data_IF_064426938509
#
_entry.id   IF_064426938509
#
_cell.length_a   1.000
_cell.length_b   1.000
_cell.length_c   1.000
_cell.angle_alpha   90.00
_cell.angle_beta   90.00
_cell.angle_gamma   90.00
#
_symmetry.space_group_name_H-M   'P 1'
#
loop_
_entity.id
_entity.type
_entity.pdbx_description
1 polymer ?
#
# COMPACT_ATOMS: atom_id res chain seq x y z
N UNK A 1 13.80 -13.68 43.96
CA UNK A 1 12.41 -13.10 44.06
C UNK A 1 12.27 -12.17 44.26
N UNK A 2 11.92 -10.77 43.52
CA UNK A 2 10.95 -9.51 43.49
C UNK A 2 11.84 -8.10 43.77
N UNK A 3 11.78 -7.51 43.05
CA UNK A 3 11.87 -6.12 42.82
C UNK A 3 10.82 -5.61 41.52
N UNK A 4 9.57 -5.52 41.82
CA UNK A 4 8.64 -4.15 42.32
C UNK A 4 8.74 -3.14 41.62
N UNK A 5 7.55 -3.47 40.52
CA UNK A 5 7.24 -2.02 39.87
C UNK A 5 7.54 -0.43 40.88
N UNK A 6 7.87 0.60 40.26
CA UNK A 6 7.26 1.95 40.35
C UNK A 6 7.34 2.75 39.09
N UNK A 7 6.18 2.85 38.76
CA UNK A 7 5.04 3.80 37.86
C UNK A 7 5.45 5.20 38.24
N UNK A 8 6.22 5.79 38.65
CA UNK A 8 6.22 7.37 38.82
C UNK A 8 6.19 8.36 37.58
N UNK A 9 5.77 9.49 37.00
CA UNK A 9 5.68 10.76 37.07
C UNK A 9 4.26 11.19 37.21
N UNK A 10 3.48 11.99 37.93
CA UNK A 10 2.60 12.68 37.71
C UNK A 10 2.55 14.28 37.06
N UNK A 11 1.36 14.81 37.01
CA UNK A 11 0.88 15.53 37.01
C UNK A 11 1.59 16.76 37.33
N UNK A 12 1.89 17.69 36.17
CA UNK A 12 1.95 19.36 35.87
C UNK A 12 1.67 19.86 35.11
N UNK A 13 1.15 20.92 35.07
CA UNK A 13 -0.02 21.50 35.63
C UNK A 13 -0.85 22.62 35.02
N UNK A 14 -2.23 22.79 35.87
CA UNK A 14 -2.68 23.89 35.10
C UNK A 14 -2.29 25.22 35.81
N UNK A 15 -2.39 26.45 34.97
CA UNK A 15 -3.09 27.71 35.36
C UNK A 15 -3.67 28.29 34.68
N UNK A 16 -4.85 28.86 35.07
CA UNK A 16 -6.07 29.53 34.27
C UNK A 16 -5.55 31.29 34.01
N UNK A 17 -5.95 31.64 33.14
CA UNK A 17 -6.02 33.16 32.83
C UNK A 17 -7.19 34.21 32.70
N UNK A 18 -7.96 34.14 33.19
CA UNK A 18 -9.44 35.12 33.01
C UNK A 18 -8.45 36.27 32.58
N UNK A 19 -8.92 37.08 31.61
CA UNK A 19 -9.35 38.55 31.63
C UNK A 19 -10.92 38.93 31.00
N UNK A 20 -11.29 39.34 31.84
CA UNK A 20 -12.58 40.41 31.15
C UNK A 20 -12.23 41.64 30.57
N UNK A 21 -12.84 42.01 29.27
CA UNK A 21 -12.56 42.82 28.54
C UNK A 21 -12.40 43.72 28.17
N UNK A 22 -12.83 43.65 26.61
CA UNK A 22 -12.71 44.67 25.76
C UNK A 22 -13.55 43.90 24.32
N UNK A 23 -15.01 44.55 24.40
CA UNK A 23 -15.40 44.64 23.14
C UNK A 23 -14.92 46.08 22.17
N UNK A 24 -14.30 45.34 20.41
CA UNK A 24 -14.84 46.14 19.56
C UNK A 24 -14.09 45.25 18.65
N UNK A 25 -15.03 44.95 17.28
CA UNK A 25 -14.87 45.05 15.99
C UNK A 25 -14.25 44.03 15.20
N UNK A 26 -15.41 43.30 14.70
CA UNK A 26 -15.47 42.00 13.86
C UNK A 26 -14.63 42.92 12.53
N UNK A 27 -13.89 42.42 12.19
CA UNK A 27 -13.14 42.13 10.71
C UNK A 27 -14.22 41.14 10.19
N UNK A 28 -15.01 41.11 9.07
CA UNK A 28 -15.55 40.26 8.07
C UNK A 28 -14.55 39.46 7.89
N UNK A 29 -14.32 37.91 8.38
CA UNK A 29 -13.57 36.98 7.68
C UNK A 29 -14.41 36.55 6.31
N UNK A 30 -13.49 36.94 5.62
CA UNK A 30 -13.66 36.57 4.24
C UNK A 30 -13.27 35.10 3.88
N UNK A 31 -13.79 33.81 3.54
CA UNK A 31 -13.90 32.34 3.81
C UNK A 31 -12.62 32.71 3.17
N UNK A 32 -11.19 32.44 3.93
CA UNK A 32 -9.82 32.13 3.01
C UNK A 32 -10.07 30.72 2.58
N UNK A 33 -10.61 30.41 0.97
CA UNK A 33 -10.31 29.22 0.63
C UNK A 33 -9.58 28.69 0.92
N UNK A 34 -9.11 27.87 1.80
CA UNK A 34 -8.00 26.72 1.75
C UNK A 34 -8.16 25.89 0.66
N UNK A 35 -7.28 25.66 -0.36
CA UNK A 35 -7.27 25.07 -1.18
C UNK A 35 -7.62 23.13 -0.56
N UNK A 36 -8.63 23.11 -0.27
CA UNK A 36 -8.72 21.25 0.04
C UNK A 36 -7.98 20.77 -1.31
N UNK A 37 -6.91 20.70 -0.62
CA UNK A 37 -5.76 19.57 -1.33
C UNK A 37 -6.33 18.12 -1.60
N UNK A 38 -7.21 17.73 -2.09
CA UNK A 38 -7.65 15.91 -1.50
C UNK A 38 -6.25 15.22 -1.48
N UNK A 39 -6.80 14.86 -0.48
CA UNK A 39 -5.12 14.00 -0.75
C UNK A 39 -4.97 12.70 -1.86
N UNK A 40 -4.29 13.04 -2.46
CA UNK A 40 -4.01 12.11 -3.88
C UNK A 40 -3.79 10.68 -3.26
N UNK A 41 -5.00 9.76 -3.40
CA UNK A 41 -4.40 8.52 -2.80
C UNK A 41 -3.61 7.98 -3.57
N UNK A 42 -2.26 8.39 -3.95
CA UNK A 42 -1.05 7.89 -4.57
C UNK A 42 -1.26 6.07 -4.66
N UNK A 43 -1.66 5.48 -5.55
CA UNK A 43 -2.00 3.86 -5.45
C UNK A 43 -0.64 3.51 -5.48
N UNK A 44 -0.54 2.43 -4.70
CA UNK A 44 0.96 1.51 -4.03
C UNK A 44 1.34 1.47 -5.63
N UNK A 45 3.05 1.27 -4.96
CA UNK A 45 3.68 0.12 -6.30
C UNK A 45 3.28 -0.86 -6.11
N UNK A 46 4.37 -1.54 -6.89
CA UNK A 46 4.06 -3.85 -6.75
C UNK A 46 4.84 -4.05 -5.82
N UNK A 47 6.44 -3.33 -5.73
CA UNK A 47 7.43 -3.41 -4.34
C UNK A 47 5.62 -3.20 -3.15
N UNK A 48 5.23 -1.97 -3.25
CA UNK A 48 4.26 -1.89 -1.57
C UNK A 48 3.32 -2.74 -1.54
N UNK A 49 2.60 -3.52 -2.62
CA UNK A 49 1.60 -4.27 -2.52
C UNK A 49 1.93 -5.11 -2.01
N UNK A 50 2.93 -5.94 -2.32
CA UNK A 50 3.89 -7.36 -1.66
C UNK A 50 3.61 -6.72 -0.20
N UNK A 51 4.54 -6.22 0.13
CA UNK A 51 4.93 -5.90 1.41
C UNK A 51 4.06 -5.51 2.07
N UNK A 52 2.88 -4.76 1.78
CA UNK A 52 1.39 -4.48 2.28
C UNK A 52 0.43 -5.78 2.73
N UNK A 53 0.60 -6.88 1.82
CA UNK A 53 -0.27 -8.29 2.16
C UNK A 53 0.99 -9.65 3.18
N UNK A 54 2.16 -8.92 3.08
CA UNK A 54 2.98 -9.87 3.37
C UNK A 54 3.81 -11.17 2.86
N UNK A 55 3.72 -10.76 1.39
CA UNK A 55 4.28 -11.73 0.47
C UNK A 55 5.68 -11.18 -0.44
N UNK A 56 6.01 -10.02 0.28
CA UNK A 56 7.53 -9.71 0.04
C UNK A 56 8.16 -9.51 1.62
N UNK A 57 9.13 -9.64 1.67
CA UNK A 57 10.48 -9.05 2.68
C UNK A 57 11.55 -8.67 1.76
N UNK A 58 12.15 -7.00 1.96
CA UNK A 58 13.41 -6.44 1.78
C UNK A 58 14.37 -7.25 0.97
N UNK A 59 14.32 -8.52 1.82
CA UNK A 59 15.39 -9.90 0.86
C UNK A 59 15.23 -11.01 -0.35
N UNK A 60 13.80 -10.62 -0.12
CA UNK A 60 13.14 -11.97 -1.21
C UNK A 60 13.21 -11.90 -2.21
N UNK A 61 13.07 -10.08 -3.16
CA UNK A 61 13.49 -9.93 -4.05
C UNK A 61 13.88 -8.47 -4.67
N UNK A 62 14.33 -8.75 -6.09
CA UNK A 62 14.91 -7.16 -6.52
C UNK A 62 14.23 -6.70 -7.66
N UNK A 63 13.88 -7.12 -8.55
CA UNK A 63 13.00 -6.16 -9.24
C UNK A 63 11.34 -6.82 -9.48
N UNK A 64 11.01 -6.09 -9.15
CA UNK A 64 9.17 -6.08 -8.75
C UNK A 64 8.58 -5.18 -9.82
N UNK A 65 7.70 -5.72 -10.52
CA UNK A 65 6.84 -4.43 -11.37
C UNK A 65 5.06 -5.56 -11.49
N UNK A 66 4.82 -4.64 -11.57
CA UNK A 66 2.96 -4.77 -12.67
C UNK A 66 3.79 -5.38 -13.93
N UNK A 67 2.95 -6.75 -14.26
CA UNK A 67 2.90 -7.32 -15.95
C UNK A 67 2.01 -6.30 -16.65
N UNK A 68 2.49 -5.63 -17.44
CA UNK A 68 2.00 -4.75 -18.71
C UNK A 68 0.49 -5.13 -19.04
N UNK A 69 -0.24 -4.73 -19.08
CA UNK A 69 -1.48 -4.96 -19.60
C UNK A 69 -2.94 -6.25 -18.97
N UNK A 70 -1.74 -6.51 -18.09
CA UNK A 70 -2.85 -6.81 -16.53
C UNK A 70 -3.40 -6.24 -15.53
N UNK A 71 -4.06 -4.81 -15.82
CA UNK A 71 -4.89 -3.82 -15.44
C UNK A 71 -4.38 -3.87 -13.95
N UNK A 72 -3.12 -4.27 -13.72
CA UNK A 72 -2.34 -4.22 -12.14
C UNK A 72 -2.79 -5.09 -11.45
N UNK A 73 -3.26 -6.52 -12.09
CA UNK A 73 -3.97 -7.28 -11.32
C UNK A 73 -2.65 -8.58 -11.52
N UNK A 74 -1.35 -8.54 -11.95
CA UNK A 74 -0.34 -9.42 -11.79
C UNK A 74 0.85 -8.48 -11.52
N UNK A 75 1.75 -8.97 -10.76
CA UNK A 75 2.87 -8.47 -10.35
C UNK A 75 3.99 -9.74 -10.83
N UNK A 76 4.98 -9.60 -11.54
CA UNK A 76 5.90 -10.36 -11.61
C UNK A 76 7.50 -9.71 -10.62
N UNK A 77 7.74 -10.42 -10.20
CA UNK A 77 9.26 -10.45 -9.13
C UNK A 77 10.27 -10.98 -9.46
N UNK A 78 11.70 -10.62 -9.10
CA UNK A 78 12.61 -11.57 -9.38
C UNK A 78 13.33 -12.01 -8.45
N UNK A 79 13.33 -13.53 -7.91
CA UNK A 79 13.52 -13.75 -6.73
C UNK A 79 15.59 -13.13 -6.57
N UNK A 80 15.52 -12.53 -5.17
CA UNK A 80 17.06 -12.23 -5.18
C UNK A 80 17.87 -13.59 -5.11
N UNK A 81 17.89 -14.70 -4.11
CA UNK A 81 18.40 -15.95 -3.73
C UNK A 81 18.55 -17.01 -5.27
N UNK A 82 17.80 -16.54 -6.20
CA UNK A 82 18.30 -17.51 -7.14
C UNK A 82 17.73 -16.90 -8.42
N UNK A 83 17.75 -17.34 -9.91
CA UNK A 83 18.10 -17.26 -11.08
C UNK A 83 16.07 -17.15 -11.44
N UNK A 84 15.18 -17.01 -10.74
CA UNK A 84 14.09 -17.19 -10.99
C UNK A 84 13.46 -16.07 -10.65
N UNK A 85 12.12 -15.91 -11.15
CA UNK A 85 10.92 -14.75 -11.39
C UNK A 85 9.48 -15.75 -10.67
N UNK A 86 8.82 -14.88 -9.94
CA UNK A 86 7.60 -15.47 -9.44
C UNK A 86 6.85 -14.12 -10.04
N UNK A 87 5.37 -15.04 -10.23
CA UNK A 87 4.63 -14.28 -10.51
C UNK A 87 3.16 -14.30 -9.62
N UNK A 88 2.81 -12.91 -8.78
CA UNK A 88 1.49 -13.02 -8.44
C UNK A 88 0.39 -12.47 -8.74
N UNK A 89 -0.89 -12.83 -8.44
CA UNK A 89 -2.07 -12.56 -8.85
C UNK A 89 -3.21 -12.45 -7.88
N UNK A 90 -3.56 -10.91 -8.24
CA UNK A 90 -5.43 -10.66 -7.43
C UNK A 90 -6.51 -11.35 -7.98
N UNK A 91 -6.80 -11.96 -6.55
CA UNK A 91 -7.97 -12.43 -7.00
C UNK A 91 -9.20 -11.93 -5.81
N UNK A 92 -9.83 -11.41 -6.35
CA UNK A 92 -11.12 -11.19 -6.02
C UNK A 92 -12.43 -12.01 -5.71
N UNK A 93 -12.70 -12.05 -4.33
CA UNK A 93 -13.86 -13.05 -3.66
C UNK A 93 -14.80 -11.65 -3.42
N UNK A 94 -16.40 -13.10 -3.01
CA UNK A 94 -17.33 -12.06 -2.67
C UNK A 94 -17.00 -11.32 -1.15
N UNK A 95 -16.00 -11.76 -0.32
CA UNK A 95 -15.72 -11.56 1.30
C UNK A 95 -14.37 -10.90 1.24
N UNK A 96 -13.41 -11.24 0.28
CA UNK A 96 -12.18 -10.18 0.81
C UNK A 96 -11.24 -10.09 -0.76
N UNK A 97 -10.60 -9.58 -1.11
CA UNK A 97 -9.44 -9.39 -1.87
C UNK A 97 -8.31 -9.91 -1.23
N UNK A 98 -7.05 -10.64 -2.44
CA UNK A 98 -5.94 -11.00 -1.86
C UNK A 98 -4.98 -11.53 -3.03
N UNK A 99 -4.18 -11.28 -2.34
CA UNK A 99 -2.79 -11.74 -3.92
C UNK A 99 -2.13 -12.89 -3.58
N UNK A 100 -1.89 -13.76 -4.51
CA UNK A 100 -1.62 -15.05 -4.49
C UNK A 100 -0.69 -15.47 -5.24
N UNK A 101 0.75 -16.01 -4.87
CA UNK A 101 1.59 -16.41 -5.54
C UNK A 101 1.22 -17.81 -6.82
N UNK A 102 1.12 -17.25 -8.18
CA UNK A 102 0.64 -18.26 -9.29
C UNK A 102 1.61 -18.67 -9.70
N UNK A 103 2.42 -18.47 -10.32
CA UNK A 103 3.48 -19.11 -11.15
C UNK A 103 5.07 -18.68 -10.70
N UNK A 104 5.89 -19.43 -10.68
CA UNK A 104 7.50 -19.65 -10.86
C UNK A 104 7.96 -20.39 -11.83
N UNK A 105 9.11 -18.98 -12.67
CA UNK A 105 10.38 -19.97 -13.64
C UNK A 105 12.08 -19.63 -13.32
N UNK A 106 12.45 -20.75 -13.42
CA UNK A 106 13.83 -20.57 -13.16
C UNK A 106 14.70 -20.80 -14.29
N UNK A 107 14.28 -21.24 -15.10
CA UNK A 107 14.92 -21.02 -16.65
C UNK A 107 15.07 -19.51 -17.56
N UNK A 108 16.10 -19.18 -17.98
CA UNK A 108 16.61 -18.10 -18.19
C UNK A 108 15.69 -16.82 -18.71
N UNK A 109 15.77 -15.73 -17.77
CA UNK A 109 15.14 -14.67 -18.06
C UNK A 109 13.86 -13.87 -18.64
N UNK A 110 14.65 -15.12 -20.36
CA UNK A 110 13.85 -14.14 -21.07
C UNK A 110 12.52 -15.15 -21.75
N UNK A 111 12.32 -15.90 -20.61
CA UNK A 111 10.97 -16.71 -21.58
C UNK A 111 9.94 -16.04 -21.05
N UNK A 112 9.81 -14.98 -19.43
CA UNK A 112 8.92 -14.71 -19.49
C UNK A 112 7.43 -13.72 -19.58
N UNK A 113 7.97 -13.36 -21.04
CA UNK A 113 6.84 -12.45 -21.90
C UNK A 113 5.91 -13.73 -22.17
N UNK A 114 5.67 -14.88 -22.10
CA UNK A 114 5.12 -15.92 -22.44
C UNK A 114 4.02 -16.35 -21.51
N UNK A 115 4.54 -15.68 -20.24
CA UNK A 115 3.33 -16.45 -18.91
C UNK A 115 2.01 -16.05 -18.66
N UNK A 116 1.56 -14.87 -19.68
CA UNK A 116 0.52 -14.73 -19.54
C UNK A 116 0.13 -14.87 -21.22
N UNK A 117 -0.69 -16.15 -21.51
CA UNK A 117 -1.02 -16.29 -22.91
C UNK A 117 -2.24 -15.14 -23.29
N UNK A 118 -1.63 -14.72 -24.44
CA UNK A 118 -3.01 -13.37 -24.88
C UNK A 118 -4.68 -14.00 -24.64
N UNK A 119 -5.14 -15.52 -24.31
CA UNK A 119 -6.02 -15.99 -23.64
C UNK A 119 -6.65 -16.15 -22.43
N UNK A 120 -5.41 -15.73 -21.72
CA UNK A 120 -5.74 -15.43 -20.60
C UNK A 120 -6.17 -14.17 -20.22
N UNK A 121 -5.38 -13.45 -21.41
CA UNK A 121 -5.16 -11.62 -21.21
C UNK A 121 -6.97 -11.10 -21.84
N UNK A 122 -7.53 -12.58 -23.04
CA UNK A 122 -9.02 -12.13 -23.34
C UNK A 122 -10.46 -12.78 -22.41
N UNK A 123 -9.79 -13.75 -21.67
CA UNK A 123 -11.40 -14.13 -20.65
C UNK A 123 -11.53 -13.21 -19.14
N UNK A 124 -10.50 -12.19 -19.15
CA UNK A 124 -10.76 -11.37 -18.05
C UNK A 124 -11.59 -10.22 -18.95
N UNK A 125 -11.48 -9.63 -20.38
CA UNK A 125 -12.25 -8.81 -21.25
C UNK A 125 -13.81 -9.34 -21.31
N UNK A 126 -14.04 -10.76 -21.14
CA UNK A 126 -15.52 -11.76 -21.23
C UNK A 126 -16.08 -11.52 -20.01
N UNK A 127 -15.74 -11.17 -18.70
CA UNK A 127 -15.92 -11.37 -17.77
C UNK A 127 -16.48 -9.78 -17.07
N UNK A 128 -16.41 -9.18 -17.94
CA UNK A 128 -16.55 -7.52 -17.81
C UNK A 128 -17.77 -7.22 -18.80
N UNK A 129 -18.42 -7.94 -19.47
CA UNK A 129 -19.65 -7.65 -20.00
C UNK A 129 -21.27 -8.47 -19.74
#
# INVERSE_FOLDING_TARGET
MKYLLLITFLLAGGCAGNDPGKIQTSPALQPKSVPTTQPVQKQPDAWQTLVDVGLAQDSDYEDVSFITNSNRTMIVATVKSAPCKMVFKHVSTHNEDFWMPQQISCKNHDDMTDFISEEELSDIRHLER
#
